data_IF_048607252947
#
_entry.id   IF_048607252947
#
_cell.length_a   1.000
_cell.length_b   1.000
_cell.length_c   1.000
_cell.angle_alpha   90.00
_cell.angle_beta   90.00
_cell.angle_gamma   90.00
#
_symmetry.space_group_name_H-M   'P 1'
#
loop_
_entity.id
_entity.type
_entity.pdbx_description
1 polymer ?
#
# COMPACT_ATOMS: atom_id res chain seq x y z
N UNK A 1 -24.96 16.44 -0.04
CA UNK A 1 -25.72 15.52 -0.92
C UNK A 1 -25.58 14.12 -0.46
N UNK A 2 -26.99 13.39 -0.30
CA UNK A 2 -27.13 12.44 0.13
C UNK A 2 -27.37 10.69 -0.89
N UNK A 3 -26.48 9.91 -0.66
CA UNK A 3 -26.55 8.97 -1.68
C UNK A 3 -28.30 8.62 -1.75
N UNK A 4 -28.53 7.87 -3.25
CA UNK A 4 -29.78 7.32 -2.86
C UNK A 4 -30.46 5.82 -2.51
N UNK A 5 -31.06 5.83 -1.83
CA UNK A 5 -31.06 3.91 -1.12
C UNK A 5 -30.47 3.08 -2.01
N UNK A 6 -30.11 2.10 -1.56
CA UNK A 6 -29.78 1.12 -2.58
C UNK A 6 -28.33 1.37 -3.40
N UNK A 7 -27.75 2.72 -2.96
CA UNK A 7 -26.64 3.06 -4.36
C UNK A 7 -25.30 2.47 -3.32
N UNK A 8 -24.17 2.19 -3.47
CA UNK A 8 -23.20 1.18 -2.62
C UNK A 8 -22.22 2.38 -3.06
N UNK A 9 -21.44 2.91 -1.54
CA UNK A 9 -20.53 3.87 -1.96
C UNK A 9 -19.53 3.60 -2.40
N UNK A 10 -18.90 4.68 -3.54
CA UNK A 10 -17.90 4.44 -4.41
C UNK A 10 -16.90 3.64 -3.38
N UNK A 11 -16.28 2.81 -3.90
CA UNK A 11 -15.26 2.38 -4.25
C UNK A 11 -13.89 2.72 -3.63
N UNK A 12 -13.36 3.17 -2.34
CA UNK A 12 -11.85 3.66 -2.20
C UNK A 12 -10.89 3.10 -2.75
N UNK A 13 -10.29 3.72 -3.90
CA UNK A 13 -8.96 3.06 -3.82
C UNK A 13 -7.47 3.49 -4.20
N UNK A 14 -6.70 3.16 -4.07
CA UNK A 14 -5.40 3.74 -3.09
C UNK A 14 -4.26 3.49 -4.42
N UNK A 15 -3.65 3.96 -4.94
CA UNK A 15 -2.67 3.95 -5.90
C UNK A 15 -1.72 4.66 -5.64
N UNK A 16 -0.20 4.02 -6.20
CA UNK A 16 1.29 5.02 -6.03
C UNK A 16 1.10 6.24 -6.89
N UNK A 17 1.46 7.70 -6.40
CA UNK A 17 1.71 8.31 -7.40
C UNK A 17 2.70 8.17 -7.99
N UNK A 18 2.94 8.92 -9.07
CA UNK A 18 4.14 8.36 -10.05
C UNK A 18 5.76 9.14 -9.85
N UNK A 19 5.36 10.13 -8.87
CA UNK A 19 6.31 10.72 -8.28
C UNK A 19 7.50 9.92 -7.37
N UNK A 20 8.75 10.02 -7.66
CA UNK A 20 9.99 9.48 -7.09
C UNK A 20 10.14 8.75 -5.97
N UNK A 21 10.59 8.14 -5.72
CA UNK A 21 10.86 7.86 -4.29
C UNK A 21 11.16 9.00 -3.16
N UNK A 22 11.56 9.45 -2.09
CA UNK A 22 12.03 10.49 -1.62
C UNK A 22 12.78 9.34 -0.28
N UNK A 23 14.35 9.86 -0.36
CA UNK A 23 15.35 9.62 0.64
C UNK A 23 15.24 10.36 2.16
N UNK A 24 15.11 9.73 3.20
CA UNK A 24 14.69 10.25 4.25
C UNK A 24 16.03 10.19 5.45
N UNK A 25 16.63 9.80 4.89
CA UNK A 25 17.89 9.10 5.80
C UNK A 25 18.45 7.57 5.95
N UNK A 26 19.23 7.90 7.27
CA UNK A 26 19.85 6.30 6.95
C UNK A 26 18.85 5.48 8.29
N UNK A 27 18.61 4.03 8.55
CA UNK A 27 18.26 2.71 8.75
C UNK A 27 19.44 2.18 9.94
N UNK A 28 18.83 2.11 10.68
CA UNK A 28 19.93 1.03 11.59
C UNK A 28 20.24 0.15 11.09
N UNK A 29 20.01 -0.92 10.13
CA UNK A 29 20.40 -1.81 9.96
C UNK A 29 21.42 -1.32 8.73
N UNK A 30 21.74 -0.32 8.47
CA UNK A 30 22.28 -0.51 6.73
C UNK A 30 21.48 0.39 5.89
N UNK A 31 20.41 0.10 6.07
CA UNK A 31 19.50 0.82 4.92
C UNK A 31 19.56 2.15 4.72
N UNK A 32 18.62 2.40 3.88
CA UNK A 32 18.16 3.75 3.57
C UNK A 32 16.62 4.06 4.12
N UNK A 33 15.95 4.92 4.99
CA UNK A 33 14.37 5.02 4.69
C UNK A 33 13.86 5.65 3.39
N UNK A 34 13.09 5.10 2.65
CA UNK A 34 12.49 5.71 1.73
C UNK A 34 10.96 6.46 2.03
N UNK A 35 10.54 7.54 1.38
CA UNK A 35 9.08 7.58 1.37
C UNK A 35 8.33 6.97 -0.24
N UNK A 36 7.38 6.70 -0.70
CA UNK A 36 6.26 6.79 -1.64
C UNK A 36 4.92 6.74 -1.61
N UNK A 37 4.74 7.86 -1.91
CA UNK A 37 3.62 9.27 -2.23
C UNK A 37 2.39 8.28 -2.48
N UNK A 38 1.46 8.53 -2.13
CA UNK A 38 0.23 7.49 -2.71
C UNK A 38 -0.93 8.50 -3.04
N UNK A 39 -1.61 8.34 -4.29
CA UNK A 39 -2.81 9.25 -4.79
C UNK A 39 -4.32 10.09 -3.96
N UNK A 40 -3.81 8.68 -2.35
CA UNK A 40 -4.88 9.20 -1.57
C UNK A 40 -4.49 9.10 -0.28
N UNK A 41 -5.14 9.03 1.01
CA UNK A 41 -4.77 8.44 2.13
C UNK A 41 -5.91 7.63 2.00
N UNK A 42 -5.26 5.81 2.61
CA UNK A 42 -6.24 4.80 2.49
C UNK A 42 -7.43 5.01 3.63
N UNK A 43 -8.35 4.93 3.48
CA UNK A 43 -9.60 5.15 4.49
C UNK A 43 -9.24 3.91 5.73
N UNK A 44 -10.04 4.00 6.16
CA UNK A 44 -9.92 2.70 8.01
C UNK A 44 -10.11 1.30 7.23
N UNK A 45 -11.25 1.48 6.25
CA UNK A 45 -12.34 0.27 5.70
C UNK A 45 -10.93 -0.49 4.75
N UNK A 46 -9.97 0.38 3.74
CA UNK A 46 -9.07 -0.04 3.10
C UNK A 46 -7.70 -0.76 3.81
N UNK A 47 -7.22 0.23 5.10
CA UNK A 47 -6.46 -0.23 5.92
C UNK A 47 -7.18 -2.00 6.33
N UNK A 48 -8.36 -2.08 7.00
CA UNK A 48 -8.48 -3.36 7.54
C UNK A 48 -8.36 -4.24 6.43
N UNK A 49 -8.88 -4.24 5.22
CA UNK A 49 -8.57 -4.75 4.34
C UNK A 49 -6.88 -5.24 4.02
N UNK A 50 -6.41 -4.45 3.86
CA UNK A 50 -4.84 -4.59 3.86
C UNK A 50 -4.50 -5.49 4.55
N UNK A 51 -4.56 -5.23 6.15
CA UNK A 51 -4.27 -6.06 7.07
C UNK A 51 -4.74 -7.42 7.18
N UNK A 52 -6.20 -7.76 6.72
CA UNK A 52 -6.68 -8.91 6.68
C UNK A 52 -5.41 -9.67 5.35
N UNK A 53 -5.49 -9.16 4.52
CA UNK A 53 -4.45 -9.70 2.99
C UNK A 53 -3.01 -10.29 4.10
N UNK A 54 -2.59 -9.47 4.70
CA UNK A 54 -1.34 -10.10 4.98
C UNK A 54 -1.01 -11.40 5.88
N UNK A 55 -2.66 -12.06 6.15
CA UNK A 55 -2.24 -13.39 6.25
C UNK A 55 -2.11 -14.49 5.02
N UNK A 56 -2.25 -13.93 4.03
CA UNK A 56 -2.22 -14.98 2.20
C UNK A 56 -0.95 -14.70 2.10
N UNK A 57 -0.20 -13.91 2.60
CA UNK A 57 1.69 -13.64 2.06
C UNK A 57 2.48 -14.68 1.38
N UNK A 58 3.25 -14.29 0.27
CA UNK A 58 4.03 -15.62 0.05
C UNK A 58 5.35 -15.28 1.49
N UNK A 59 6.16 -16.33 1.63
CA UNK A 59 7.09 -16.17 2.38
C UNK A 59 8.43 -14.74 2.12
N UNK A 60 8.54 -15.02 0.68
CA UNK A 60 9.49 -14.56 -0.03
C UNK A 60 9.04 -12.72 0.20
N UNK A 61 7.74 -12.67 0.17
CA UNK A 61 7.33 -11.04 0.01
C UNK A 61 7.08 -10.85 1.24
N UNK A 62 6.86 -11.49 2.69
CA UNK A 62 6.78 -11.28 3.96
C UNK A 62 7.58 -10.25 4.07
N UNK A 63 9.04 -10.35 4.48
CA UNK A 63 10.26 -9.30 4.91
C UNK A 63 9.78 -8.21 4.65
N UNK A 64 9.31 -7.95 3.35
CA UNK A 64 9.54 -6.66 1.94
C UNK A 64 8.24 -5.69 3.01
N UNK A 65 7.01 -6.47 3.22
CA UNK A 65 5.69 -6.30 3.56
C UNK A 65 5.76 -5.25 5.01
N UNK A 66 6.51 -6.39 5.58
CA UNK A 66 6.34 -5.95 7.23
C UNK A 66 7.01 -4.69 7.29
N UNK A 67 8.10 -4.42 5.89
CA UNK A 67 8.36 -2.94 6.83
C UNK A 67 8.10 -1.37 6.16
N UNK A 68 7.01 -2.57 4.96
CA UNK A 68 6.08 -0.83 4.72
C UNK A 68 5.27 -0.80 5.97
N UNK A 69 5.39 0.73 6.11
CA UNK A 69 4.41 1.70 6.79
C UNK A 69 3.90 3.09 6.48
N UNK A 70 2.68 2.66 6.74
CA UNK A 70 1.47 3.44 6.12
C UNK A 70 1.44 4.81 7.11
N UNK A 71 1.68 5.87 6.41
CA UNK A 71 1.80 7.23 7.16
C UNK A 71 0.92 8.68 6.65
N UNK A 72 -0.61 8.70 6.62
CA UNK A 72 -1.14 9.16 5.78
C UNK A 72 -1.24 9.02 4.20
N UNK A 73 -0.82 9.68 3.50
CA UNK A 73 -1.01 9.48 2.24
C UNK A 73 0.22 8.86 1.18
N UNK A 74 1.27 8.46 2.23
CA UNK A 74 2.32 7.87 2.29
C UNK A 74 2.64 6.64 3.03
N UNK A 75 4.06 5.76 2.21
CA UNK A 75 4.21 4.59 2.54
C UNK A 75 5.99 5.20 2.58
N UNK A 76 6.18 4.62 3.90
CA UNK A 76 7.56 4.74 4.21
C UNK A 76 8.15 3.13 4.62
N UNK A 77 9.53 3.01 4.15
CA UNK A 77 9.57 1.95 4.44
C UNK A 77 11.80 1.61 4.15
N UNK A 78 12.69 0.76 5.13
CA UNK A 78 13.83 0.94 4.55
C UNK A 78 14.14 0.08 3.95
N UNK A 79 14.97 0.14 3.14
CA UNK A 79 15.36 -0.48 1.71
C UNK A 79 17.05 0.03 1.47
N UNK A 80 18.13 -0.92 0.69
CA UNK A 80 19.05 -0.59 0.20
C UNK A 80 18.52 -0.09 -1.89
N UNK A 81 19.33 0.85 -1.99
CA UNK A 81 19.35 0.80 -3.02
C UNK A 81 19.05 -0.46 -4.36
N UNK A 82 19.64 -1.54 -3.98
CA UNK A 82 19.16 -2.41 -5.12
C UNK A 82 18.22 -3.34 -4.37
N UNK A 83 17.47 -2.53 -3.32
CA UNK A 83 15.88 -3.32 -3.26
C UNK A 83 14.95 -2.85 -3.35
N UNK A 84 14.96 -1.55 -4.04
CA UNK A 84 14.11 -0.20 -3.85
C UNK A 84 13.22 -0.70 -5.24
N UNK A 85 13.38 -1.07 -6.19
CA UNK A 85 12.74 -1.54 -7.40
C UNK A 85 11.86 -2.49 -6.93
N UNK A 86 12.25 -3.77 -5.95
CA UNK A 86 11.44 -4.46 -5.66
C UNK A 86 10.53 -4.49 -4.55
N UNK A 87 10.73 -3.18 -3.44
CA UNK A 87 10.00 -2.62 -2.44
C UNK A 87 9.04 -2.02 -2.87
N UNK A 88 9.20 -1.18 -4.27
CA UNK A 88 7.40 -0.72 -5.00
C UNK A 88 7.06 -1.54 -5.70
N UNK A 89 7.46 -2.43 -6.68
CA UNK A 89 6.52 -3.72 -6.61
C UNK A 89 5.88 -4.23 -6.04
N UNK A 90 6.14 -4.67 -4.59
CA UNK A 90 5.69 -5.37 -3.82
C UNK A 90 4.61 -4.57 -2.89
N UNK A 91 4.85 -3.15 -3.00
CA UNK A 91 3.92 -2.44 -2.29
C UNK A 91 2.52 -2.45 -3.82
N UNK A 92 3.31 -2.12 -5.09
CA UNK A 92 2.38 -2.40 -5.70
C UNK A 92 1.15 -3.21 -5.95
N UNK A 93 1.65 -4.54 -5.63
CA UNK A 93 1.15 -5.64 -5.88
C UNK A 93 0.06 -5.34 -4.74
N UNK A 94 0.52 -5.08 -3.56
CA UNK A 94 0.07 -5.29 -2.18
C UNK A 94 -1.60 -4.17 -2.30
N UNK A 95 -1.48 -2.67 -3.37
CA UNK A 95 -2.48 -1.89 -3.47
C UNK A 95 -3.20 -2.42 -4.19
N UNK A 96 -2.73 -3.45 -5.54
CA UNK A 96 -3.75 -3.83 -6.60
C UNK A 96 -4.59 -4.97 -5.85
N UNK A 97 -4.05 -5.66 -4.88
CA UNK A 97 -4.91 -6.55 -4.21
C UNK A 97 -5.78 -6.20 -3.14
N UNK A 98 -5.48 -5.07 -2.83
CA UNK A 98 -6.87 -4.53 -1.74
C UNK A 98 -7.64 -4.03 -2.41
N UNK A 99 -7.37 -3.02 -3.46
CA UNK A 99 -8.24 -2.76 -4.60
C UNK A 99 -8.96 -3.11 -4.89
N UNK A 100 -8.51 -5.03 -5.54
CA UNK A 100 -9.26 -5.86 -6.22
C UNK A 100 -10.89 -6.48 -5.21
N UNK A 101 -10.13 -6.40 -3.88
CA UNK A 101 -10.61 -7.34 -3.03
C UNK A 101 -12.26 -6.10 -2.83
N UNK A 102 -11.84 -4.50 -2.88
CA UNK A 102 -12.69 -4.19 -2.48
C UNK A 102 -14.12 -3.31 -3.30
N UNK A 103 -13.34 -3.75 -4.70
CA UNK A 103 -14.16 -2.75 -6.08
C UNK A 103 -14.66 -4.07 -6.50
N UNK A 104 -14.31 -5.54 -6.52
CA UNK A 104 -14.79 -6.28 -7.35
C UNK A 104 -15.51 -7.45 -6.72
N UNK A 105 -15.15 -8.01 -5.56
CA UNK A 105 -14.96 -8.70 -5.21
C UNK A 105 -16.31 -9.23 -5.11
N UNK A 106 -16.86 -8.55 -5.39
CA UNK A 106 -18.09 -9.14 -5.50
C UNK A 106 -18.25 -9.38 -6.24
N UNK A 107 -18.56 -10.23 -6.75
CA UNK A 107 -18.68 -9.86 -7.89
C UNK A 107 -18.57 -10.07 -8.39
N UNK A 108 -18.23 -10.26 -8.26
CA UNK A 108 -18.46 -10.28 -9.50
C UNK A 108 -18.41 -10.71 -9.87
#
# INVERSE_FOLDING_TARGET
MRRRPGEAPPTHRVFLSPDAPVREGAAADGRTYFRLRLDSEPSPEWMRAYRAGLLGLLPEDRDAVMRLEFQGDSVRFSATDAELGRMRRVLERRLDSVNSILSGGRGT
#
